data_IF_486186615722
#
_entry.id   IF_486186615722
#
_cell.length_a   1.000
_cell.length_b   1.000
_cell.length_c   1.000
_cell.angle_alpha   90.00
_cell.angle_beta   90.00
_cell.angle_gamma   90.00
#
_symmetry.space_group_name_H-M   'P 1'
#
loop_
_entity.id
_entity.type
_entity.pdbx_description
1 polymer ?
#
# COMPACT_ATOMS: atom_id res chain seq x y z
N UNK A 1 30.89 -1.29 22.82
CA UNK A 1 31.18 -2.67 22.89
C UNK A 1 32.89 -2.35 23.83
N UNK A 2 33.87 -1.27 23.55
CA UNK A 2 35.10 -1.09 23.57
C UNK A 2 34.77 -0.68 25.05
N UNK A 3 34.37 0.28 25.83
CA UNK A 3 33.61 0.41 27.19
C UNK A 3 33.45 -0.52 27.88
N UNK A 4 32.34 -1.19 27.64
CA UNK A 4 32.08 -2.63 28.48
C UNK A 4 32.86 -3.90 28.32
N UNK A 5 34.02 -3.62 27.37
CA UNK A 5 35.18 -4.56 27.67
C UNK A 5 35.87 -4.49 28.71
N UNK A 6 36.42 -2.55 28.63
CA UNK A 6 36.97 -2.44 29.99
C UNK A 6 36.60 -2.25 31.37
N UNK A 7 34.95 -2.14 31.27
CA UNK A 7 34.89 -2.88 32.16
C UNK A 7 34.54 -4.12 33.01
N UNK A 8 34.85 -4.80 32.35
CA UNK A 8 35.05 -5.99 32.83
C UNK A 8 33.49 -6.83 31.87
N UNK A 9 32.94 -6.42 31.10
CA UNK A 9 31.90 -7.24 30.83
C UNK A 9 32.66 -8.23 29.53
N UNK A 10 31.76 -9.18 29.39
CA UNK A 10 32.08 -10.31 28.17
C UNK A 10 31.12 -9.61 27.01
N UNK A 11 31.64 -8.66 26.22
CA UNK A 11 30.70 -8.31 25.27
C UNK A 11 31.51 -8.71 23.73
N UNK A 12 30.43 -8.62 22.90
CA UNK A 12 30.42 -9.52 21.82
C UNK A 12 29.46 -8.51 20.66
N UNK A 13 30.46 -8.11 19.47
CA UNK A 13 29.49 -7.06 18.46
C UNK A 13 29.89 -8.04 17.53
N UNK A 14 28.49 -9.21 17.13
CA UNK A 14 28.93 -9.53 15.28
C UNK A 14 28.29 -9.03 14.60
N UNK A 15 28.90 -8.11 13.47
CA UNK A 15 28.74 -6.85 12.62
C UNK A 15 28.14 -8.23 11.14
N UNK A 16 27.30 -7.39 10.17
CA UNK A 16 26.83 -7.99 8.96
C UNK A 16 26.60 -6.86 8.09
N UNK A 17 25.91 -6.96 7.05
CA UNK A 17 25.60 -6.28 6.05
C UNK A 17 24.64 -6.22 5.28
N UNK A 18 23.42 -5.67 5.18
CA UNK A 18 22.19 -6.20 4.33
C UNK A 18 22.76 -5.92 3.08
N UNK A 19 21.79 -6.58 2.00
CA UNK A 19 21.78 -6.39 0.38
C UNK A 19 20.66 -5.14 0.26
N UNK A 20 19.67 -4.70 0.96
CA UNK A 20 18.90 -3.52 0.91
C UNK A 20 18.39 -3.19 -0.19
N UNK A 21 17.65 -5.00 -1.02
CA UNK A 21 17.34 -4.70 -1.82
C UNK A 21 16.66 -4.04 -2.95
N UNK A 22 15.56 -3.34 -2.42
CA UNK A 22 14.89 -2.30 -3.79
C UNK A 22 15.44 -0.99 -3.52
N UNK A 23 16.46 -0.66 -2.60
CA UNK A 23 17.34 0.52 -2.49
C UNK A 23 18.32 0.40 -2.75
N UNK A 24 18.65 -0.77 -3.20
CA UNK A 24 19.78 -1.56 -3.97
C UNK A 24 18.96 -0.97 -5.87
N UNK A 25 18.50 -1.73 -5.88
CA UNK A 25 17.93 -1.61 -7.17
C UNK A 25 17.53 -0.41 -7.49
N UNK A 26 17.30 0.32 -7.04
CA UNK A 26 16.65 1.99 -7.60
C UNK A 26 17.96 2.38 -7.79
N UNK A 27 19.20 2.63 -7.40
CA UNK A 27 20.66 3.39 -7.92
C UNK A 27 21.04 2.45 -8.75
N UNK A 28 20.85 1.18 -8.73
CA UNK A 28 21.08 0.51 -10.26
C UNK A 28 20.21 0.75 -11.42
N UNK A 29 19.02 0.62 -11.63
CA UNK A 29 18.07 1.63 -12.09
C UNK A 29 18.39 2.88 -12.93
N UNK A 30 18.83 4.06 -11.84
CA UNK A 30 19.09 4.97 -12.01
C UNK A 30 20.65 5.42 -13.01
N UNK A 31 21.35 4.48 -12.47
CA UNK A 31 22.75 4.65 -13.08
C UNK A 31 22.73 4.02 -14.35
N UNK A 32 21.61 3.21 -14.92
CA UNK A 32 21.23 2.23 -16.00
C UNK A 32 20.24 3.42 -17.29
N UNK A 33 19.59 4.55 -16.19
CA UNK A 33 18.71 5.59 -16.70
C UNK A 33 19.85 6.97 -17.65
N UNK A 34 20.85 6.72 -16.51
CA UNK A 34 22.21 7.84 -17.47
C UNK A 34 22.89 6.75 -18.43
N UNK A 35 23.13 5.43 -18.47
CA UNK A 35 23.29 5.02 -19.87
C UNK A 35 22.39 4.55 -20.83
N UNK A 36 21.10 5.32 -20.45
CA UNK A 36 20.24 5.22 -21.83
C UNK A 36 19.51 3.80 -21.89
N UNK A 37 20.26 3.13 -20.84
CA UNK A 37 19.33 1.37 -20.85
C UNK A 37 18.27 1.19 -19.95
N UNK A 38 17.16 0.37 -20.06
CA UNK A 38 15.90 0.13 -19.23
C UNK A 38 16.40 -1.91 -18.93
N UNK A 39 15.73 -1.47 -17.19
CA UNK A 39 16.09 -2.80 -16.53
C UNK A 39 15.73 -4.07 -17.62
N UNK A 40 14.36 -3.24 -18.23
CA UNK A 40 13.77 -4.31 -18.76
C UNK A 40 15.08 -5.13 -20.33
N UNK A 41 15.83 -4.31 -21.41
CA UNK A 41 16.64 -4.71 -22.38
C UNK A 41 17.75 -5.13 -21.69
N UNK A 42 17.97 -5.14 -20.41
CA UNK A 42 19.31 -6.19 -20.38
C UNK A 42 18.75 -7.10 -19.78
N UNK A 43 17.19 -7.70 -19.29
CA UNK A 43 16.67 -8.82 -18.84
C UNK A 43 17.47 -9.48 -16.98
N UNK A 44 17.17 -9.74 -16.79
CA UNK A 44 17.13 -10.58 -15.66
C UNK A 44 18.69 -10.97 -14.88
N UNK A 45 19.38 -11.99 -16.30
CA UNK A 45 20.65 -12.43 -15.80
C UNK A 45 21.65 -11.19 -15.50
N UNK A 46 22.21 -10.14 -16.79
CA UNK A 46 22.54 -9.01 -16.73
C UNK A 46 22.37 -8.18 -15.47
N UNK A 47 21.15 -7.99 -15.32
CA UNK A 47 21.06 -7.15 -14.30
C UNK A 47 21.37 -7.40 -12.89
N UNK A 48 21.66 -9.35 -12.67
CA UNK A 48 21.87 -9.49 -11.51
C UNK A 48 23.57 -9.21 -11.46
N UNK A 49 23.96 -9.39 -12.50
CA UNK A 49 25.67 -8.93 -13.00
C UNK A 49 25.75 -7.75 -12.41
N UNK A 50 25.11 -6.43 -12.74
CA UNK A 50 25.13 -5.58 -12.71
C UNK A 50 24.97 -5.67 -10.62
N UNK A 51 24.08 -5.76 -10.01
CA UNK A 51 23.33 -6.09 -8.62
C UNK A 51 24.87 -6.43 -8.14
N UNK A 52 25.61 -7.71 -8.57
CA UNK A 52 26.47 -8.29 -7.72
C UNK A 52 27.82 -7.36 -8.05
N UNK A 53 28.02 -6.45 -8.93
CA UNK A 53 29.23 -5.65 -9.35
C UNK A 53 28.95 -4.89 -8.42
N UNK A 54 27.47 -3.91 -8.30
CA UNK A 54 27.41 -2.93 -7.14
C UNK A 54 28.14 -3.44 -5.70
N UNK A 55 27.56 -4.58 -5.21
CA UNK A 55 27.78 -5.17 -4.26
C UNK A 55 29.57 -4.89 -4.19
N UNK A 56 29.81 -5.70 -4.55
CA UNK A 56 31.40 -5.85 -4.75
C UNK A 56 32.04 -4.29 -5.03
N UNK A 57 31.66 -3.24 -5.40
CA UNK A 57 31.77 -1.87 -5.30
C UNK A 57 31.99 -1.29 -4.02
N UNK A 58 30.52 -1.34 -3.50
CA UNK A 58 30.04 -0.29 -2.41
C UNK A 58 29.59 -1.08 -1.17
N UNK A 59 29.34 -2.73 -1.26
CA UNK A 59 28.76 -3.59 0.08
C UNK A 59 29.87 -3.43 1.15
N UNK A 60 31.43 -3.38 1.21
CA UNK A 60 32.27 -3.45 1.98
C UNK A 60 32.89 -1.86 2.27
N UNK A 61 31.89 -0.53 1.71
CA UNK A 61 32.38 0.17 2.36
C UNK A 61 32.51 1.19 3.98
N UNK A 62 30.71 0.12 4.15
CA UNK A 62 30.63 0.72 5.85
C UNK A 62 31.56 -0.22 6.74
N UNK A 63 31.67 -1.49 6.55
CA UNK A 63 32.54 -2.16 7.43
C UNK A 63 34.06 -2.08 7.46
N UNK A 64 34.59 -0.91 6.11
CA UNK A 64 36.17 -0.56 6.76
C UNK A 64 35.81 0.76 6.81
N UNK A 65 34.75 1.48 7.20
CA UNK A 65 34.60 3.02 7.80
C UNK A 65 34.59 2.84 9.43
N UNK A 66 33.75 1.39 9.70
CA UNK A 66 33.73 1.04 11.19
C UNK A 66 34.85 0.89 11.64
N UNK A 67 35.73 -0.22 10.59
CA UNK A 67 37.32 -0.51 11.19
C UNK A 67 38.43 0.62 11.19
N UNK A 68 37.93 1.95 10.32
CA UNK A 68 38.58 2.85 10.81
C UNK A 68 38.28 3.73 11.96
N UNK A 69 37.43 3.74 12.31
CA UNK A 69 36.91 4.54 13.69
C UNK A 69 37.07 3.67 15.07
N UNK A 70 37.59 2.31 14.97
CA UNK A 70 38.24 1.52 16.29
C UNK A 70 37.05 1.01 16.71
N UNK A 71 36.35 0.72 15.98
CA UNK A 71 35.09 -0.37 16.59
C UNK A 71 35.68 -1.73 16.81
N UNK A 72 35.44 -2.13 17.89
CA UNK A 72 35.96 -3.88 18.26
C UNK A 72 34.82 -4.92 17.64
N UNK A 73 34.53 -5.22 16.73
CA UNK A 73 33.55 -6.39 16.16
C UNK A 73 34.33 -7.65 15.97
N UNK A 74 33.61 -8.72 16.05
CA UNK A 74 33.89 -9.90 15.98
C UNK A 74 33.82 -10.10 14.00
N UNK A 75 35.21 -9.12 13.40
CA UNK A 75 35.04 -9.65 12.15
C UNK A 75 35.15 -10.89 11.11
N UNK A 76 35.45 -12.08 12.12
CA UNK A 76 35.74 -13.20 11.31
C UNK A 76 34.37 -13.73 11.62
N UNK A 77 33.09 -13.24 11.87
CA UNK A 77 32.63 -13.69 11.79
C UNK A 77 30.92 -12.68 11.14
N UNK A 78 31.85 -11.92 10.36
CA UNK A 78 31.04 -10.97 9.56
C UNK A 78 29.84 -11.59 8.06
N UNK A 79 28.45 -11.31 8.45
CA UNK A 79 27.65 -11.84 7.68
C UNK A 79 27.08 -11.26 6.84
N UNK A 80 26.66 -11.38 5.49
CA UNK A 80 25.75 -10.82 4.43
C UNK A 80 24.34 -11.49 4.35
N UNK A 81 23.34 -10.93 4.07
CA UNK A 81 22.03 -11.35 3.98
C UNK A 81 21.42 -12.22 2.83
N UNK A 82 22.89 -11.90 1.84
CA UNK A 82 22.35 -13.33 0.90
C UNK A 82 23.81 -13.72 0.84
N UNK A 83 24.62 -13.86 1.99
CA UNK A 83 25.08 -15.64 1.97
C UNK A 83 25.46 -16.56 1.70
N UNK A 84 25.08 -17.53 1.24
CA UNK A 84 24.90 -18.83 1.66
C UNK A 84 24.21 -19.64 2.53
N UNK A 85 25.01 -19.45 3.57
CA UNK A 85 24.76 -19.81 4.46
C UNK A 85 23.54 -19.15 5.42
N UNK A 86 23.22 -17.49 5.27
CA UNK A 86 21.58 -16.90 5.66
C UNK A 86 20.82 -17.25 4.68
N UNK A 87 21.24 -17.65 3.19
CA UNK A 87 20.05 -17.77 1.93
C UNK A 87 19.61 -19.13 3.10
N UNK A 88 20.63 -20.49 3.00
CA UNK A 88 19.71 -21.71 3.32
C UNK A 88 19.23 -21.89 4.77
N UNK A 89 19.61 -20.45 5.91
CA UNK A 89 18.53 -20.82 6.68
C UNK A 89 17.56 -19.35 6.94
N UNK A 90 17.20 -18.58 5.63
CA UNK A 90 15.62 -18.36 5.73
C UNK A 90 14.95 -19.21 4.68
N UNK A 91 15.48 -20.27 3.46
CA UNK A 91 15.04 -21.42 3.14
C UNK A 91 14.29 -21.94 3.98
N UNK A 92 15.02 -22.75 4.93
CA UNK A 92 14.91 -23.44 5.76
C UNK A 92 13.65 -22.72 6.74
N UNK A 93 13.55 -21.94 7.60
CA UNK A 93 12.80 -21.27 8.06
C UNK A 93 11.29 -20.82 6.98
N UNK A 94 11.62 -20.64 5.90
CA UNK A 94 9.96 -20.56 5.30
C UNK A 94 9.35 -22.11 5.38
N UNK A 95 10.35 -22.83 4.53
CA UNK A 95 10.05 -24.28 4.37
C UNK A 95 9.01 -24.94 5.93
N UNK A 96 9.74 -24.36 6.89
CA UNK A 96 9.39 -24.98 8.33
C UNK A 96 8.02 -23.97 8.55
N UNK A 97 7.91 -22.82 8.13
CA UNK A 97 6.74 -21.75 8.58
C UNK A 97 5.32 -22.87 7.52
N UNK A 98 5.82 -22.70 6.52
CA UNK A 98 4.90 -23.49 5.15
C UNK A 98 4.35 -24.94 5.72
N UNK A 99 5.14 -25.72 5.94
CA UNK A 99 4.85 -27.06 6.69
C UNK A 99 3.71 -26.95 7.97
N UNK A 100 4.44 -25.81 8.80
CA UNK A 100 3.15 -25.64 9.70
C UNK A 100 2.16 -25.19 9.64
N UNK A 101 1.48 -24.96 8.57
CA UNK A 101 0.30 -24.23 8.26
C UNK A 101 0.18 -22.60 8.44
N UNK A 102 1.31 -22.14 8.90
CA UNK A 102 1.28 -20.72 9.32
C UNK A 102 1.76 -19.74 8.10
N UNK A 103 2.27 -20.08 7.01
CA UNK A 103 2.75 -19.72 5.81
C UNK A 103 1.60 -19.83 5.07
N UNK A 104 1.00 -18.54 4.25
CA UNK A 104 -0.04 -18.55 3.28
C UNK A 104 -0.11 -18.11 2.46
N UNK A 105 -0.47 -17.74 1.32
CA UNK A 105 -1.03 -16.94 -0.16
C UNK A 105 -2.17 -16.13 0.13
N UNK A 106 -3.05 -15.23 0.13
CA UNK A 106 -3.84 -14.45 0.53
C UNK A 106 -3.86 -12.97 -0.72
N UNK A 107 -5.08 -12.88 -0.56
CA UNK A 107 -5.79 -11.23 -1.46
C UNK A 107 -5.46 -10.35 -0.14
N UNK A 108 -5.30 -9.88 -0.02
CA UNK A 108 -5.37 -8.45 1.00
C UNK A 108 -4.79 -6.83 0.26
N UNK A 109 -5.58 -6.01 0.92
CA UNK A 109 -5.03 -4.76 0.70
C UNK A 109 -3.88 -4.21 1.33
N UNK A 110 -2.94 -3.79 0.38
CA UNK A 110 -1.78 -3.59 0.62
C UNK A 110 -1.29 -1.94 -0.11
N UNK A 111 -0.60 -1.51 0.81
CA UNK A 111 -0.19 -0.36 -0.12
C UNK A 111 0.88 -0.25 -1.33
N UNK A 112 0.95 -0.07 -2.48
CA UNK A 112 1.67 -0.25 -3.49
C UNK A 112 2.00 1.28 -4.30
N UNK A 113 3.06 0.91 -4.60
CA UNK A 113 4.00 1.68 -5.66
C UNK A 113 4.15 1.45 -7.18
N UNK A 114 2.84 1.87 -7.95
CA UNK A 114 3.19 1.96 -9.60
C UNK A 114 4.52 2.40 -9.68
N UNK A 115 5.36 2.69 -9.11
CA UNK A 115 6.37 3.59 -10.45
C UNK A 115 7.88 1.80 -9.43
N UNK A 116 7.35 1.83 -8.34
CA UNK A 116 9.00 1.14 -8.15
C UNK A 116 8.09 -0.40 -8.32
N UNK A 117 6.93 -0.77 -8.55
CA UNK A 117 6.15 -1.68 -8.79
C UNK A 117 6.47 -2.85 -7.78
N UNK A 118 6.26 -2.47 -6.43
CA UNK A 118 6.49 -3.43 -5.06
C UNK A 118 5.17 -2.54 -4.04
N UNK A 119 4.87 -3.51 -3.19
CA UNK A 119 4.48 -3.32 -1.72
C UNK A 119 5.08 -2.19 -1.07
N UNK A 120 4.46 -1.98 0.06
CA UNK A 120 5.44 -0.30 0.58
C UNK A 120 4.43 -1.20 2.15
N UNK A 121 5.49 -1.33 3.23
CA UNK A 121 5.09 -1.30 4.30
C UNK A 121 4.28 -0.23 5.07
N UNK A 122 3.58 -0.05 5.60
CA UNK A 122 3.04 1.02 6.67
C UNK A 122 3.56 2.07 7.19
N UNK A 123 5.11 1.31 7.98
CA UNK A 123 6.24 1.88 8.60
C UNK A 123 7.41 2.81 7.59
N UNK A 124 6.70 2.69 6.14
CA UNK A 124 7.86 2.91 5.26
C UNK A 124 6.75 4.19 4.18
N UNK A 125 5.33 4.29 4.24
CA UNK A 125 4.74 5.42 4.33
C UNK A 125 5.00 6.79 4.26
N UNK A 126 5.27 8.08 3.88
CA UNK A 126 5.84 8.94 4.10
C UNK A 126 4.48 9.66 3.94
N UNK A 127 3.77 10.32 4.61
CA UNK A 127 2.75 11.38 4.45
C UNK A 127 3.35 13.05 4.40
N UNK A 128 2.67 13.30 3.27
CA UNK A 128 3.12 14.75 2.53
C UNK A 128 1.29 15.60 2.65
N UNK A 129 1.45 16.48 2.99
CA UNK A 129 0.08 17.48 2.57
C UNK A 129 0.22 18.03 1.25
N UNK A 130 -0.86 17.67 0.56
CA UNK A 130 -1.00 17.99 -0.70
C UNK A 130 -2.13 18.58 -1.37
N UNK A 131 -2.20 19.73 -1.82
CA UNK A 131 -3.88 20.64 -2.49
C UNK A 131 -4.30 19.74 -3.16
N UNK A 132 -5.79 19.46 -3.40
CA UNK A 132 -6.38 19.11 -4.32
C UNK A 132 -7.60 19.39 -4.11
N UNK A 133 -8.67 18.67 -4.53
CA UNK A 133 -10.29 18.89 -4.42
C UNK A 133 -10.92 18.15 -3.91
N UNK A 134 -12.18 18.55 -3.47
CA UNK A 134 -13.14 17.16 -2.89
C UNK A 134 -14.10 17.56 -3.68
N UNK A 135 -14.57 16.52 -4.49
CA UNK A 135 -15.32 16.32 -5.53
C UNK A 135 -16.75 16.13 -5.15
N UNK A 136 -18.12 16.58 -5.30
CA UNK A 136 -19.45 16.10 -4.32
C UNK A 136 -20.02 15.73 -5.80
N UNK A 137 -20.53 14.71 -5.80
CA UNK A 137 -21.23 13.84 -6.95
C UNK A 137 -22.68 13.48 -6.22
N UNK A 138 -23.53 13.30 -7.54
CA UNK A 138 -25.16 12.75 -6.79
C UNK A 138 -24.64 11.65 -7.53
N UNK A 139 -25.28 10.61 -6.17
CA UNK A 139 -25.60 9.43 -6.93
C UNK A 139 -27.15 9.20 -6.72
N UNK A 140 -27.63 8.92 -7.88
CA UNK A 140 -29.55 9.06 -7.57
C UNK A 140 -29.82 7.93 -6.81
N UNK A 141 -30.94 7.98 -6.09
CA UNK A 141 -31.70 6.84 -5.57
C UNK A 141 -32.72 6.00 -6.31
N UNK A 142 -32.47 4.70 -6.71
CA UNK A 142 -33.08 3.82 -7.41
C UNK A 142 -34.87 4.37 -7.06
N UNK A 143 -36.02 4.57 -8.21
CA UNK A 143 -37.08 4.17 -8.11
C UNK A 143 -37.59 5.24 -7.19
N UNK A 144 -36.39 6.36 -7.10
CA UNK A 144 -36.94 8.23 -6.01
C UNK A 144 -36.78 9.07 -7.15
N UNK A 145 -37.53 9.36 -7.91
CA UNK A 145 -36.99 10.34 -9.08
C UNK A 145 -37.00 11.99 -8.23
N UNK A 146 -36.17 12.57 -8.44
CA UNK A 146 -35.11 13.55 -8.35
C UNK A 146 -34.54 13.58 -7.09
N UNK A 147 -34.54 12.71 -6.30
CA UNK A 147 -33.48 12.22 -4.95
C UNK A 147 -32.47 11.52 -5.26
N UNK A 148 -31.69 12.01 -4.69
CA UNK A 148 -29.97 11.48 -4.74
C UNK A 148 -29.12 11.37 -3.32
N UNK A 149 -28.23 11.13 -3.35
CA UNK A 149 -27.14 11.27 -2.20
C UNK A 149 -26.13 11.91 -3.04
N UNK A 150 -25.46 12.56 -1.93
CA UNK A 150 -24.18 13.31 -2.35
C UNK A 150 -22.96 12.72 -1.75
N UNK A 151 -21.72 12.37 -2.12
CA UNK A 151 -21.06 11.80 -1.82
C UNK A 151 -19.94 12.73 -2.22
N UNK A 152 -18.76 12.75 -1.29
CA UNK A 152 -17.83 13.70 -1.18
C UNK A 152 -16.62 12.98 -1.50
N UNK A 153 -15.40 13.25 -2.69
CA UNK A 153 -14.22 12.05 -2.61
C UNK A 153 -12.97 13.01 -3.18
N UNK A 154 -11.52 12.89 -2.99
CA UNK A 154 -10.63 13.19 -3.33
C UNK A 154 -9.96 12.04 -4.07
N UNK A 155 -11.26 11.13 -4.42
CA UNK A 155 -10.49 10.60 -5.76
C UNK A 155 -11.19 9.80 -6.82
N UNK A 156 -11.83 10.56 -7.86
CA UNK A 156 -13.20 10.40 -8.54
C UNK A 156 -12.81 8.93 -9.53
N UNK A 157 -11.65 8.91 -9.82
CA UNK A 157 -11.31 7.98 -10.70
C UNK A 157 -11.24 6.32 -10.21
N UNK A 158 -11.48 6.41 -8.66
CA UNK A 158 -11.79 5.73 -8.01
C UNK A 158 -13.24 4.92 -7.84
N UNK A 159 -14.12 6.04 -7.95
CA UNK A 159 -15.67 6.02 -8.04
C UNK A 159 -16.41 4.58 -9.50
N UNK A 160 -15.41 4.34 -10.41
CA UNK A 160 -15.81 3.53 -11.15
C UNK A 160 -15.76 1.82 -10.62
N UNK A 161 -15.24 1.91 -9.57
CA UNK A 161 -15.22 0.74 -8.98
C UNK A 161 -16.25 0.45 -7.50
N UNK A 162 -16.87 1.87 -7.32
CA UNK A 162 -17.80 1.71 -6.29
C UNK A 162 -18.44 1.01 -5.92
N UNK A 163 -19.10 -0.12 -4.53
CA UNK A 163 -20.04 -1.08 -4.64
C UNK A 163 -20.69 -1.34 -3.56
N UNK A 164 -21.03 0.16 -3.36
CA UNK A 164 -21.79 0.88 -1.80
C UNK A 164 -21.58 2.19 -1.80
N UNK A 165 -22.68 2.72 -0.62
CA UNK A 165 -22.76 3.62 0.19
C UNK A 165 -22.94 3.46 1.43
N UNK A 166 -21.91 4.38 2.29
CA UNK A 166 -22.04 4.14 3.76
C UNK A 166 -23.17 5.38 4.08
N UNK A 167 -23.37 5.17 5.11
CA UNK A 167 -24.10 6.15 5.94
C UNK A 167 -24.36 5.89 7.23
N UNK A 168 -24.22 6.83 8.27
CA UNK A 168 -24.01 6.80 9.75
C UNK A 168 -25.51 6.61 10.05
N UNK A 169 -25.63 4.97 10.80
CA UNK A 169 -27.18 4.99 11.22
C UNK A 169 -27.96 5.53 11.71
N UNK A 170 -27.46 6.86 12.30
CA UNK A 170 -27.95 7.82 13.51
C UNK A 170 -28.12 8.71 12.59
N UNK A 171 -27.94 9.04 11.74
CA UNK A 171 -27.89 10.30 10.81
C UNK A 171 -29.20 10.45 10.21
N UNK A 172 -30.10 10.99 10.73
CA UNK A 172 -31.60 11.58 10.61
C UNK A 172 -31.64 11.99 8.77
N UNK A 173 -31.07 12.58 7.71
CA UNK A 173 -30.89 12.76 6.69
C UNK A 173 -30.99 11.57 5.81
N UNK A 174 -30.16 10.39 6.55
CA UNK A 174 -30.18 8.87 5.66
C UNK A 174 -30.62 8.31 5.84
N UNK A 175 -31.06 8.06 7.45
CA UNK A 175 -31.55 6.71 7.96
C UNK A 175 -32.80 6.03 7.14
N UNK A 176 -33.33 6.71 6.44
CA UNK A 176 -34.94 5.99 5.64
C UNK A 176 -34.60 5.62 4.33
N UNK A 177 -32.95 5.81 3.82
CA UNK A 177 -32.78 5.55 2.32
C UNK A 177 -31.65 3.80 2.75
N UNK A 178 -31.15 3.71 4.62
CA UNK A 178 -30.68 2.46 4.23
C UNK A 178 -31.44 1.17 3.93
N UNK A 179 -30.38 0.40 3.32
CA UNK A 179 -31.23 -0.76 2.87
C UNK A 179 -31.66 -0.32 1.21
N UNK A 180 -32.06 0.98 0.83
CA UNK A 180 -31.93 1.28 -0.54
C UNK A 180 -31.13 0.97 -1.76
N UNK A 181 -31.07 1.42 -2.64
CA UNK A 181 -30.08 1.14 -3.93
C UNK A 181 -29.56 2.66 -4.34
N UNK A 182 -28.58 3.35 -4.64
CA UNK A 182 -28.38 4.23 -5.91
C UNK A 182 -27.56 3.75 -6.89
N UNK A 183 -27.74 4.53 -7.86
CA UNK A 183 -27.09 4.40 -9.30
C UNK A 183 -25.73 5.05 -9.52
N UNK A 184 -24.83 4.17 -9.92
CA UNK A 184 -23.30 4.94 -9.87
C UNK A 184 -23.38 5.84 -11.20
N UNK A 185 -23.12 7.03 -10.99
CA UNK A 185 -23.14 7.80 -12.43
C UNK A 185 -21.84 6.88 -13.22
N UNK A 186 -22.04 7.46 -14.51
CA UNK A 186 -21.13 6.95 -15.60
C UNK A 186 -21.33 5.68 -16.02
N UNK A 187 -21.09 4.80 -15.01
CA UNK A 187 -21.15 2.90 -14.96
C UNK A 187 -22.54 2.36 -15.07
N UNK A 188 -23.96 3.19 -14.27
CA UNK A 188 -25.39 3.05 -14.30
C UNK A 188 -25.53 1.70 -13.46
N UNK A 189 -24.19 1.58 -12.11
CA UNK A 189 -24.36 0.29 -11.58
C UNK A 189 -25.05 0.57 -10.42
N UNK A 190 -26.16 -0.47 -10.26
CA UNK A 190 -26.79 -0.58 -8.99
C UNK A 190 -26.08 -0.89 -7.40
N UNK A 191 -25.45 -0.09 -6.56
CA UNK A 191 -24.82 -0.09 -5.51
C UNK A 191 -25.47 0.00 -4.21
N UNK A 192 -25.51 -0.90 -2.76
CA UNK A 192 -26.27 -0.61 -2.35
C UNK A 192 -25.88 0.50 -1.59
N UNK A 193 -26.86 0.99 0.00
CA UNK A 193 -27.15 2.30 0.89
C UNK A 193 -26.64 1.18 1.94
N UNK A 194 -25.54 1.40 2.41
CA UNK A 194 -25.38 0.40 4.06
C UNK A 194 -25.15 1.54 5.53
N UNK A 195 -25.32 0.88 6.58
CA UNK A 195 -25.18 1.57 7.84
C UNK A 195 -23.93 1.43 8.22
N UNK A 196 -23.05 2.54 8.37
CA UNK A 196 -21.83 2.41 9.18
C UNK A 196 -21.33 3.43 9.99
N UNK A 197 -21.10 2.93 11.21
CA UNK A 197 -20.53 3.56 12.35
C UNK A 197 -19.82 4.51 12.75
N UNK A 198 -18.36 4.13 11.44
CA UNK A 198 -17.38 4.63 11.34
C UNK A 198 -17.45 6.08 10.38
N UNK A 199 -18.81 6.21 9.61
CA UNK A 199 -18.98 7.43 9.12
C UNK A 199 -19.37 8.04 10.06
N UNK A 200 -18.85 9.47 9.70
CA UNK A 200 -18.67 10.86 10.34
C UNK A 200 -19.91 11.52 9.95
N UNK A 201 -20.91 12.22 10.66
CA UNK A 201 -22.00 13.01 10.10
C UNK A 201 -21.84 14.44 9.52
N UNK A 202 -20.84 14.90 10.18
CA UNK A 202 -20.30 16.52 9.96
C UNK A 202 -19.55 16.67 9.01
N UNK A 203 -18.59 15.70 8.89
CA UNK A 203 -17.64 15.22 7.74
C UNK A 203 -18.10 15.04 6.48
N UNK A 204 -17.70 16.12 5.38
CA UNK A 204 -18.06 16.11 3.71
C UNK A 204 -19.42 16.60 4.05
N UNK A 205 -20.48 15.47 3.51
CA UNK A 205 -21.57 15.18 3.16
C UNK A 205 -22.84 14.04 4.24
N UNK A 206 -21.34 13.39 5.20
CA UNK A 206 -22.04 12.75 5.86
C UNK A 206 -22.49 11.19 5.20
N UNK A 207 -22.35 11.01 3.90
CA UNK A 207 -21.91 9.83 2.80
C UNK A 207 -20.86 9.47 2.40
N UNK A 208 -20.34 8.25 2.59
CA UNK A 208 -19.41 8.05 1.87
C UNK A 208 -19.21 6.93 0.74
N UNK A 209 -18.68 7.21 0.07
CA UNK A 209 -18.62 6.20 -1.12
C UNK A 209 -17.68 4.87 -0.69
N UNK A 210 -18.46 3.97 -1.15
CA UNK A 210 -17.46 2.40 -1.13
C UNK A 210 -16.77 2.17 -2.08
N UNK A 211 -15.20 1.61 -2.14
CA UNK A 211 -14.34 1.65 -2.94
C UNK A 211 -13.65 0.46 -2.51
N UNK A 212 -13.76 -0.90 -2.50
CA UNK A 212 -13.45 -1.76 -1.14
C UNK A 212 -11.93 -2.14 -1.94
N UNK A 213 -12.23 -2.04 -3.36
CA UNK A 213 -10.56 -2.40 -3.86
C UNK A 213 -9.06 -1.66 -3.97
N UNK A 214 -9.76 -0.41 -3.75
CA UNK A 214 -8.90 0.73 -3.47
C UNK A 214 -8.81 1.79 -2.43
N UNK A 215 -9.38 1.33 -1.29
CA UNK A 215 -9.20 2.01 0.31
C UNK A 215 -9.22 1.31 1.37
N UNK A 216 -8.40 0.94 2.03
CA UNK A 216 -8.32 0.10 3.64
C UNK A 216 -9.62 0.67 4.43
N UNK A 217 -10.13 1.41 4.59
CA UNK A 217 -11.51 1.38 5.09
C UNK A 217 -12.33 0.89 4.94
N UNK A 218 -12.67 0.92 3.52
CA UNK A 218 -13.65 0.25 2.49
C UNK A 218 -13.68 -0.59 2.28
N UNK A 219 -12.45 -1.12 2.38
CA UNK A 219 -11.67 -2.95 2.02
C UNK A 219 -12.71 -3.61 3.29
N UNK A 220 -12.37 -2.91 4.58
CA UNK A 220 -13.12 -4.01 5.62
C UNK A 220 -14.94 -3.73 5.53
N UNK A 221 -15.44 -2.21 5.26
CA UNK A 221 -16.15 -2.06 5.06
C UNK A 221 -17.09 -3.26 3.83
N UNK A 222 -16.37 -3.10 3.09
CA UNK A 222 -16.71 -4.04 2.06
C UNK A 222 -16.89 -5.82 2.36
N UNK A 223 -16.01 -6.45 3.51
CA UNK A 223 -15.85 -7.61 3.55
C UNK A 223 -17.01 -7.99 4.67
N UNK A 224 -17.00 -7.03 5.66
CA UNK A 224 -18.51 -7.02 6.44
C UNK A 224 -19.43 -6.70 5.94
N UNK A 225 -20.16 -6.41 4.69
CA UNK A 225 -20.98 -6.24 4.26
C UNK A 225 -21.08 -6.93 2.77
N UNK A 226 -20.33 -8.11 2.32
CA UNK A 226 -20.19 -9.13 1.35
C UNK A 226 -20.12 -7.81 0.42
N UNK A 227 -19.73 -6.73 0.13
CA UNK A 227 -19.51 -5.92 -1.50
C UNK A 227 -18.47 -6.16 -2.31
N UNK A 228 -18.56 -6.41 -3.96
CA UNK A 228 -17.62 -6.94 -4.31
C UNK A 228 -16.53 -5.89 -4.16
N UNK A 229 -15.62 -6.91 -4.99
CA UNK A 229 -14.11 -6.15 -4.73
C UNK A 229 -13.63 -6.01 -6.31
N UNK A 230 -13.78 -4.71 -6.89
CA UNK A 230 -13.32 -4.21 -8.40
C UNK A 230 -12.41 -3.28 -8.34
N UNK A 231 -11.57 -4.21 -8.54
CA UNK A 231 -10.27 -2.86 -8.95
C UNK A 231 -10.65 -2.13 -10.47
N UNK A 232 -10.04 -0.95 -10.72
CA UNK A 232 -10.56 0.31 -11.51
C UNK A 232 -9.35 0.62 -12.54
N UNK A 233 -8.22 -0.40 -11.65
CA UNK A 233 -6.56 -0.34 -12.39
C UNK A 233 -5.62 -1.04 -12.23
N UNK A 234 -4.55 -1.15 -13.05
CA UNK A 234 -3.55 -1.85 -13.01
C UNK A 234 -2.50 -1.89 -11.74
N UNK A 235 -1.82 -2.56 -11.26
CA UNK A 235 -0.42 -2.31 -11.15
C UNK A 235 0.85 -1.20 -11.52
N UNK A 236 0.02 -0.54 -12.80
CA UNK A 236 0.56 0.29 -13.17
C UNK A 236 0.52 1.82 -13.09
N UNK A 237 -0.61 1.43 -12.27
CA UNK A 237 -1.76 2.69 -12.65
C UNK A 237 -2.72 3.20 -13.60
N UNK A 238 -2.55 1.90 -14.27
CA UNK A 238 -3.30 2.22 -15.98
C UNK A 238 -4.80 1.87 -15.70
N UNK A 239 -5.91 2.57 -16.42
CA UNK A 239 -7.12 2.22 -16.29
C UNK A 239 -7.66 0.68 -16.81
N UNK A 240 -8.19 -0.32 -16.28
CA UNK A 240 -9.19 -1.05 -16.52
C UNK A 240 -9.88 -0.63 -17.60
N UNK A 241 -10.79 -1.71 -18.14
CA UNK A 241 -11.98 -1.85 -19.45
C UNK A 241 -13.26 -2.08 -18.61
N UNK A 242 -13.42 -1.30 -17.74
CA UNK A 242 -15.04 -1.42 -16.72
C UNK A 242 -15.33 -0.75 -17.25
N UNK A 243 -14.92 0.83 -17.86
CA UNK A 243 -15.41 1.83 -18.56
C UNK A 243 -14.44 2.25 -19.56
N UNK A 244 -14.97 1.26 -21.01
CA UNK A 244 -13.72 1.76 -22.21
C UNK A 244 -13.54 2.98 -22.82
N UNK A 245 -14.08 3.80 -22.36
CA UNK A 245 -14.19 5.79 -22.67
C UNK A 245 -12.34 5.89 -21.82
N UNK A 246 -12.21 5.48 -20.49
CA UNK A 246 -11.06 5.50 -19.55
C UNK A 246 -10.31 4.43 -19.59
N UNK A 247 -10.29 3.58 -20.44
CA UNK A 247 -9.33 2.33 -20.28
C UNK A 247 -7.91 2.61 -21.09
N UNK A 248 -7.09 2.40 -20.54
CA UNK A 248 -5.46 2.11 -21.26
C UNK A 248 -4.98 4.35 -21.06
N UNK A 249 -6.10 4.61 -19.75
CA UNK A 249 -5.42 6.00 -19.28
C UNK A 249 -4.56 5.96 -17.72
N UNK A 250 -3.99 6.58 -17.73
CA UNK A 250 -3.12 6.64 -16.41
C UNK A 250 -4.55 6.99 -15.39
N UNK A 251 -4.28 6.88 -13.64
CA UNK A 251 -4.86 7.20 -13.10
C UNK A 251 -5.07 8.85 -13.31
N UNK A 252 -4.32 9.94 -13.38
CA UNK A 252 -4.51 11.10 -12.95
C UNK A 252 -4.83 11.51 -14.23
N UNK A 253 -4.88 11.37 -15.46
CA UNK A 253 -5.61 11.99 -16.65
C UNK A 253 -7.04 11.20 -16.81
N UNK A 254 -7.38 9.79 -16.19
CA UNK A 254 -8.41 9.54 -16.24
C UNK A 254 -9.21 10.79 -14.89
N UNK A 255 -8.86 10.83 -14.28
CA UNK A 255 -9.51 11.52 -12.91
C UNK A 255 -9.81 12.87 -13.83
N UNK A 256 -8.87 13.31 -14.62
CA UNK A 256 -9.69 14.61 -15.26
C UNK A 256 -10.66 14.37 -16.39
N UNK A 257 -10.18 13.22 -17.10
CA UNK A 257 -11.77 13.11 -18.15
C UNK A 257 -13.15 12.49 -17.03
N UNK A 258 -13.20 11.95 -16.27
CA UNK A 258 -14.14 11.38 -15.15
C UNK A 258 -14.78 12.47 -14.41
N UNK A 259 -14.14 13.52 -14.30
CA UNK A 259 -14.63 15.00 -13.76
C UNK A 259 -15.14 15.82 -15.17
N UNK A 260 -14.70 15.92 -16.18
CA UNK A 260 -15.26 16.41 -17.16
C UNK A 260 -16.97 16.03 -17.49
N UNK A 261 -17.00 14.53 -17.68
CA UNK A 261 -17.74 13.74 -17.84
C UNK A 261 -19.06 13.39 -16.33
N UNK A 262 -18.69 13.76 -15.52
CA UNK A 262 -19.17 14.23 -14.19
C UNK A 262 -19.82 15.77 -14.19
N UNK A 263 -19.65 16.65 -15.21
CA UNK A 263 -19.90 17.87 -15.57
C UNK A 263 -21.17 17.58 -16.77
N UNK A 264 -20.70 16.99 -17.63
CA UNK A 264 -21.14 17.24 -19.04
C UNK A 264 -22.79 16.48 -18.55
N UNK A 265 -22.76 14.98 -17.66
CA UNK A 265 -24.10 14.54 -17.14
C UNK A 265 -24.74 15.11 -16.08
N UNK A 266 -24.41 16.37 -15.52
CA UNK A 266 -24.87 17.15 -14.08
C UNK A 266 -24.78 16.30 -12.83
N UNK A 267 -23.82 15.15 -12.60
CA UNK A 267 -23.70 14.73 -11.85
C UNK A 267 -22.71 15.26 -10.45
N UNK A 268 -22.15 15.87 -11.22
CA UNK A 268 -20.77 16.93 -10.15
C UNK A 268 -21.68 17.82 -9.88
N UNK A 269 -21.68 18.55 -8.45
CA UNK A 269 -22.31 19.54 -7.60
C UNK A 269 -21.52 20.54 -7.80
N UNK A 270 -20.22 19.92 -7.17
CA UNK A 270 -19.55 21.44 -6.43
C UNK A 270 -17.56 20.71 -6.54
N UNK A 271 -17.00 21.67 -6.17
CA UNK A 271 -15.38 21.26 -6.54
C UNK A 271 -14.97 22.12 -5.54
N UNK A 272 -14.70 21.59 -4.18
CA UNK A 272 -14.27 22.67 -3.10
C UNK A 272 -12.55 22.26 -2.78
N UNK A 273 -11.39 23.49 -2.64
CA UNK A 273 -10.46 23.30 -2.55
C UNK A 273 -10.06 22.60 -1.25
N UNK A 274 -9.46 21.76 -1.45
CA UNK A 274 -9.14 20.82 0.53
C UNK A 274 -7.49 20.23 0.18
N UNK A 275 -7.03 20.19 1.22
CA UNK A 275 -5.66 19.93 1.48
C UNK A 275 -6.10 18.78 2.79
N UNK A 276 -5.46 17.81 2.20
CA UNK A 276 -5.34 16.28 2.88
C UNK A 276 -3.48 15.51 3.31
N UNK A 277 -3.24 14.89 3.76
CA UNK A 277 -2.34 13.73 3.80
C UNK A 277 -1.79 12.99 2.84
N UNK A 278 -1.19 12.79 1.91
CA UNK A 278 -0.82 11.42 0.75
C UNK A 278 -0.08 11.16 1.21
N UNK A 279 -0.23 9.57 1.36
CA UNK A 279 0.98 8.71 1.24
C UNK A 279 1.79 8.99 0.04
N UNK A 280 3.28 8.74 0.35
CA UNK A 280 3.91 8.99 -0.61
C UNK A 280 4.75 7.49 -0.32
N UNK A 281 5.70 6.94 -1.27
CA UNK A 281 6.83 5.75 -1.02
C UNK A 281 8.00 6.74 -0.89
N UNK A 282 8.48 5.89 0.34
CA UNK A 282 9.81 6.82 0.97
C UNK A 282 10.87 6.36 -0.18
N UNK A 283 10.50 5.95 -1.14
CA UNK A 283 12.18 5.50 -1.96
C UNK A 283 12.29 6.24 -3.20
N UNK A 284 11.24 6.72 -3.98
CA UNK A 284 10.91 7.49 -5.38
C UNK A 284 9.98 8.39 -5.41
N UNK A 285 9.13 8.77 -3.84
CA UNK A 285 8.51 9.90 -3.65
C UNK A 285 6.92 10.02 -4.34
N UNK A 286 6.71 9.02 -4.95
CA UNK A 286 5.68 9.09 -5.51
C UNK A 286 4.26 8.78 -5.02
N UNK A 287 3.12 9.01 -5.21
CA UNK A 287 1.50 8.45 -4.75
C UNK A 287 1.85 7.14 -4.59
N UNK A 288 1.11 6.09 -3.26
CA UNK A 288 1.28 4.95 -2.86
C UNK A 288 -0.35 4.50 -3.71
N UNK A 289 -1.03 3.64 -3.94
CA UNK A 289 -1.98 3.21 -4.26
C UNK A 289 -2.76 2.11 -3.67
N UNK A 290 -3.31 2.54 -2.60
CA UNK A 290 -4.41 0.82 -2.01
C UNK A 290 -4.74 0.41 -2.58
N UNK A 291 -4.34 -1.48 -2.74
CA UNK A 291 -5.05 -2.08 -3.97
C UNK A 291 -5.01 -3.40 -3.24
N UNK A 292 -5.81 -4.15 -3.73
CA UNK A 292 -6.00 -5.83 -3.31
C UNK A 292 -4.44 -6.58 -4.52
N UNK A 293 -4.06 -6.91 -3.80
CA UNK A 293 -2.82 -7.85 -4.28
C UNK A 293 -2.46 -9.40 -3.57
N UNK A 294 -2.16 -10.73 -4.32
CA UNK A 294 -1.82 -11.52 -3.91
C UNK A 294 -0.34 -11.58 -2.99
N UNK A 295 -0.30 -12.11 -2.14
CA UNK A 295 0.98 -11.72 -1.36
C UNK A 295 0.68 -13.00 -0.14
N UNK A 296 2.22 -12.76 0.20
CA UNK A 296 2.58 -13.90 1.16
C UNK A 296 1.97 -13.09 2.65
N UNK A 297 1.83 -14.02 3.48
CA UNK A 297 1.31 -13.77 4.79
C UNK A 297 2.00 -15.05 5.72
N UNK A 298 2.24 -14.34 7.28
CA UNK A 298 2.50 -15.22 8.23
C UNK A 298 1.08 -15.07 9.04
N UNK A 299 0.79 -16.23 9.63
CA UNK A 299 -0.30 -16.31 10.93
C UNK A 299 0.26 -16.08 12.01
N UNK A 300 0.48 -14.61 12.50
CA UNK A 300 1.62 -14.14 13.58
C UNK A 300 0.77 -14.42 14.65
N UNK A 301 -0.41 -14.72 15.44
CA UNK A 301 -1.03 -14.48 16.68
C UNK A 301 -0.29 -15.72 17.19
N UNK A 302 -0.10 -16.92 16.75
CA UNK A 302 -0.18 -18.36 17.47
C UNK A 302 1.56 -18.35 17.37
N UNK A 303 2.44 -17.25 17.12
CA UNK A 303 3.79 -16.97 16.94
C UNK A 303 4.49 -15.53 18.24
N UNK A 304 3.19 -14.62 18.12
CA UNK A 304 3.34 -14.09 18.69
C UNK A 304 3.43 -14.38 20.37
N UNK A 305 1.94 -14.80 20.78
CA UNK A 305 1.29 -14.79 22.19
C UNK A 305 2.40 -15.62 22.75
N UNK A 306 2.68 -16.52 22.60
CA UNK A 306 4.07 -16.94 23.71
C UNK A 306 5.09 -16.04 23.65
N UNK A 307 5.70 -15.50 22.58
CA UNK A 307 6.85 -14.02 23.07
C UNK A 307 6.15 -13.30 23.88
N UNK A 308 4.84 -12.60 23.88
CA UNK A 308 4.56 -11.96 24.15
C UNK A 308 4.34 -11.98 26.10
N UNK A 309 3.61 -13.35 25.88
CA UNK A 309 3.75 -14.30 27.92
C UNK A 309 5.38 -14.10 28.40
N UNK A 310 6.22 -14.52 27.39
CA UNK A 310 7.48 -14.39 28.08
C UNK A 310 7.74 -13.75 28.19
N UNK A 311 7.76 -12.29 28.14
CA UNK A 311 8.09 -11.12 28.40
C UNK A 311 7.07 -10.64 29.75
N UNK A 312 5.80 -10.72 29.69
CA UNK A 312 4.73 -10.24 30.60
C UNK A 312 4.83 -11.65 32.23
N UNK A 313 5.51 -12.94 32.01
CA UNK A 313 6.11 -13.54 33.11
C UNK A 313 7.28 -13.70 33.64
N UNK A 314 8.13 -12.63 32.74
CA UNK A 314 9.28 -12.26 33.39
C UNK A 314 10.83 -13.55 33.03
N UNK A 315 10.01 -14.55 32.15
CA UNK A 315 10.95 -15.32 31.26
C UNK A 315 12.46 -14.33 30.34
N UNK A 316 11.83 -13.78 30.06
CA UNK A 316 12.82 -12.30 29.14
C UNK A 316 12.66 -11.46 29.70
N UNK A 317 13.55 -10.89 29.81
CA UNK A 317 13.63 -9.15 30.20
C UNK A 317 14.40 -8.21 29.40
#
# INVERSE_FOLDING_TARGET
IRYKRMAGYNALWVPGTDHASIATEAKIVAKLKEEGITKEDLGREEFLKRAWDWKKEYGGIITKQIRKLGSSCDWSRERFTLDEGLSNAVQTVFINLYNKGLIYRGERMINWCPTCHTSISDSEVEYEQEPTHLWHIKYPIKGEEGKYLIVATTRPETMLGDTGVAVNPNDERYKAYIGKTVMLPIVGREIPIIAADFVETEFGTGAVKLTPAHDVNDYQAGLDNNLEMIKVFDENGIMNDIVPEFAGLDIYEARKRIVEKLKEIGALIKIEDYTHDVGKCYRCHQTIEPMISKQWFVKMEPLAKPAIEAVKTGKTR
#
